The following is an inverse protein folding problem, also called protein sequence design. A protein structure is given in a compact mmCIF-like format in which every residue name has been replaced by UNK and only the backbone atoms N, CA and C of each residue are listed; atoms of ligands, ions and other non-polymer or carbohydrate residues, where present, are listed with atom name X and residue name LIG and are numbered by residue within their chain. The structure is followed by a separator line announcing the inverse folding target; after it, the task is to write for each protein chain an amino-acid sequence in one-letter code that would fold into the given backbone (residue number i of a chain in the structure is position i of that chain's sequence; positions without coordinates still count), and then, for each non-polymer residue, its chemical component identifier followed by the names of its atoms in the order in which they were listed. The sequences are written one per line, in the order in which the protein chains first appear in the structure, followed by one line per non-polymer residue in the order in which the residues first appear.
data_IF_058166504187
#
_entry.id   IF_058166504187
#
_cell.length_a   1.000
_cell.length_b   1.000
_cell.length_c   1.000
_cell.angle_alpha   90.00
_cell.angle_beta   90.00
_cell.angle_gamma   90.00
#
_symmetry.space_group_name_H-M   'P 1'
#
loop_
_entity.id
_entity.type
_entity.pdbx_description
1 polymer ?
#
# COMPACT_ATOMS: atom_id res chain seq x y z
N UNK A 1 55.03 36.67 -33.18
CA UNK A 1 53.56 35.92 -33.67
C UNK A 1 53.56 34.63 -32.77
N UNK A 2 53.63 34.14 -31.61
CA UNK A 2 53.37 33.16 -30.60
C UNK A 2 52.48 32.61 -30.34
N UNK A 3 52.22 31.78 -30.23
CA UNK A 3 50.75 30.82 -29.74
C UNK A 3 50.95 30.23 -28.84
N UNK A 4 50.13 30.82 -27.62
CA UNK A 4 50.42 29.65 -26.00
C UNK A 4 49.35 28.76 -26.51
N UNK A 5 49.79 27.83 -26.50
CA UNK A 5 49.21 26.26 -27.02
C UNK A 5 48.37 26.24 -24.88
N UNK A 6 47.32 26.39 -25.06
CA UNK A 6 46.32 25.80 -23.31
C UNK A 6 46.27 25.21 -23.62
N UNK A 7 47.28 23.88 -22.69
CA UNK A 7 47.49 22.90 -22.95
C UNK A 7 46.48 22.19 -21.22
N UNK A 8 45.48 22.47 -21.78
CA UNK A 8 44.23 21.37 -21.30
C UNK A 8 44.70 20.49 -20.14
N UNK A 9 44.59 20.48 -19.05
CA UNK A 9 45.09 18.87 -18.30
C UNK A 9 44.13 18.22 -18.24
N UNK A 10 44.44 16.69 -18.24
CA UNK A 10 42.95 15.81 -18.37
C UNK A 10 42.14 15.72 -17.51
N UNK A 11 42.62 16.19 -16.04
CA UNK A 11 41.89 16.57 -14.63
C UNK A 11 40.56 17.22 -14.62
N UNK A 12 40.45 17.80 -15.50
CA UNK A 12 39.50 19.22 -15.72
C UNK A 12 37.89 18.46 -16.58
N UNK A 13 37.84 17.41 -16.91
CA UNK A 13 36.91 17.32 -17.91
C UNK A 13 35.91 16.77 -17.14
N UNK A 14 35.46 16.15 -15.98
CA UNK A 14 34.58 16.04 -15.11
C UNK A 14 34.07 16.89 -14.23
N UNK A 15 34.12 18.17 -14.73
CA UNK A 15 33.26 19.16 -13.92
C UNK A 15 31.97 19.99 -13.91
N UNK A 16 31.37 19.18 -14.84
CA UNK A 16 30.58 19.88 -15.35
C UNK A 16 28.66 18.70 -15.24
N UNK A 17 28.61 17.77 -14.21
CA UNK A 17 27.69 17.16 -14.30
C UNK A 17 26.95 18.22 -12.73
N UNK A 18 25.47 18.84 -12.96
CA UNK A 18 24.97 19.26 -12.09
C UNK A 18 24.37 18.54 -10.90
N UNK A 19 24.79 18.95 -9.83
CA UNK A 19 24.62 17.96 -8.09
C UNK A 19 23.28 17.16 -8.47
N UNK A 20 22.00 18.15 -9.40
CA UNK A 20 20.73 17.37 -9.82
C UNK A 20 20.79 15.75 -10.69
N UNK A 21 21.90 15.99 -11.27
CA UNK A 21 22.31 14.27 -12.03
C UNK A 21 23.16 13.70 -11.01
N UNK A 22 23.34 13.78 -10.21
CA UNK A 22 24.15 13.14 -8.82
C UNK A 22 23.01 11.88 -8.36
N UNK A 23 22.77 10.98 -9.29
CA UNK A 23 21.57 9.96 -8.85
C UNK A 23 22.21 8.82 -7.16
N UNK A 24 23.62 9.49 -6.87
CA UNK A 24 24.16 9.00 -5.85
C UNK A 24 24.25 9.86 -4.18
N UNK A 25 23.04 11.23 -5.00
CA UNK A 25 22.72 11.73 -4.23
C UNK A 25 22.22 11.70 -3.07
N UNK A 26 22.18 11.98 -1.49
CA UNK A 26 21.32 11.27 -0.61
C UNK A 26 19.59 12.14 -1.24
N UNK A 27 18.79 11.18 -1.27
CA UNK A 27 17.33 11.63 -1.37
C UNK A 27 17.04 12.82 -0.13
N UNK A 28 16.37 13.98 -0.95
CA UNK A 28 15.91 14.68 0.14
C UNK A 28 14.57 13.89 0.91
N UNK A 29 14.84 13.78 2.18
CA UNK A 29 13.64 13.62 2.71
C UNK A 29 13.02 14.67 3.51
N UNK A 30 11.52 14.45 3.52
CA UNK A 30 10.51 15.67 3.91
C UNK A 30 10.48 15.13 5.67
N UNK A 31 10.70 16.33 6.52
CA UNK A 31 11.08 16.38 7.54
C UNK A 31 9.83 17.20 8.19
N UNK A 32 8.51 17.59 7.50
CA UNK A 32 7.74 18.57 7.77
C UNK A 32 6.82 17.36 8.45
N UNK A 33 6.80 16.02 8.61
CA UNK A 33 5.33 15.13 8.99
C UNK A 33 6.81 14.78 10.40
N UNK A 34 6.15 14.98 11.12
CA UNK A 34 6.73 15.38 13.16
C UNK A 34 6.03 13.07 13.35
N UNK A 35 5.00 13.14 13.52
CA UNK A 35 4.15 11.44 13.93
C UNK A 35 3.40 11.24 12.96
N UNK A 36 2.84 9.98 12.71
CA UNK A 36 2.32 8.71 12.49
C UNK A 36 1.22 8.22 13.36
N UNK A 37 -0.09 8.61 13.26
CA UNK A 37 -1.34 7.92 14.44
C UNK A 37 -2.24 7.12 13.90
N UNK A 38 -2.56 5.92 14.54
CA UNK A 38 -3.43 4.62 13.76
C UNK A 38 -4.83 5.20 14.32
N UNK A 39 -5.53 5.38 13.30
CA UNK A 39 -7.19 5.80 13.62
C UNK A 39 -7.84 4.57 13.27
N UNK A 40 -8.95 4.26 14.00
CA UNK A 40 -9.99 3.16 13.87
C UNK A 40 -11.65 3.73 13.54
N UNK A 41 -11.55 4.10 12.36
CA UNK A 41 -13.00 4.06 11.98
C UNK A 41 -13.78 2.77 11.72
N UNK A 42 -15.62 3.74 12.77
CA UNK A 42 -16.30 2.38 12.82
C UNK A 42 -17.29 2.36 11.30
N UNK A 43 -17.87 1.38 11.12
CA UNK A 43 -18.73 1.61 10.11
C UNK A 43 -19.72 2.24 10.10
N UNK A 44 -20.62 2.90 8.99
CA UNK A 44 -21.65 3.65 9.19
C UNK A 44 -23.20 3.10 9.23
N UNK A 45 -22.62 1.83 8.35
CA UNK A 45 -23.85 1.24 8.00
C UNK A 45 -23.67 0.29 9.42
N UNK A 46 -25.11 -0.39 9.80
CA UNK A 46 -25.28 -2.00 10.37
C UNK A 46 -25.20 -2.79 10.06
N UNK A 47 -24.33 -4.08 10.42
CA UNK A 47 -23.66 -4.77 10.08
C UNK A 47 -23.96 -5.69 9.29
N UNK A 48 -26.10 -5.76 9.60
CA UNK A 48 -27.13 -7.00 9.30
C UNK A 48 -27.91 -6.70 7.62
N UNK A 49 -26.71 -5.71 6.71
CA UNK A 49 -26.64 -5.13 5.68
C UNK A 49 -25.87 -5.72 4.63
N UNK A 50 -25.87 -6.00 3.61
CA UNK A 50 -24.85 -6.95 2.60
C UNK A 50 -23.29 -5.56 2.00
N UNK A 51 -23.74 -4.85 2.37
CA UNK A 51 -22.56 -3.31 2.15
C UNK A 51 -22.26 -3.03 3.30
N UNK A 52 -20.64 -2.90 3.86
CA UNK A 52 -20.28 -2.47 4.70
C UNK A 52 -20.00 -1.42 3.88
N UNK A 53 -20.24 0.14 4.78
CA UNK A 53 -19.64 1.35 4.23
C UNK A 53 -18.78 1.95 5.04
N UNK A 54 -17.53 2.60 5.29
CA UNK A 54 -16.92 3.37 6.08
C UNK A 54 -16.65 4.83 6.09
N UNK A 55 -16.99 5.82 6.27
CA UNK A 55 -16.59 7.22 5.86
C UNK A 55 -15.40 7.62 6.72
N UNK A 56 -14.43 7.99 6.22
CA UNK A 56 -13.30 8.55 6.27
C UNK A 56 -13.53 10.36 6.19
N UNK A 57 -13.75 11.05 7.54
CA UNK A 57 -13.86 12.31 7.03
C UNK A 57 -12.51 13.16 6.85
N UNK A 58 -12.82 14.16 6.25
CA UNK A 58 -11.14 15.30 5.96
C UNK A 58 -11.12 15.50 6.68
N UNK A 59 -9.91 15.74 7.38
CA UNK A 59 -9.18 16.45 8.50
C UNK A 59 -7.94 17.64 7.56
N UNK A 60 -7.85 19.00 8.07
CA UNK A 60 -7.59 19.96 7.58
C UNK A 60 -5.88 20.04 8.86
N UNK A 61 -5.94 19.19 9.41
CA UNK A 61 -4.44 19.36 9.95
C UNK A 61 -3.54 18.29 9.82
N UNK A 62 -4.35 17.13 9.86
CA UNK A 62 -3.49 15.90 9.20
C UNK A 62 -3.86 14.96 7.88
N UNK A 63 -2.36 14.42 7.34
CA UNK A 63 -2.86 13.78 6.43
C UNK A 63 -2.87 12.24 6.16
N UNK A 64 -3.66 11.70 5.44
CA UNK A 64 -4.25 10.51 5.67
C UNK A 64 -3.13 9.55 5.01
N UNK A 65 -2.16 8.76 5.46
CA UNK A 65 -1.79 7.41 5.23
C UNK A 65 -2.46 6.48 4.16
N UNK A 66 -2.25 6.20 3.15
CA UNK A 66 -3.20 5.35 2.17
C UNK A 66 -2.55 3.80 2.63
N UNK A 67 -1.77 3.58 3.92
CA UNK A 67 -2.08 2.57 4.42
C UNK A 67 -3.71 1.95 5.29
N UNK A 68 -4.31 1.69 4.36
CA UNK A 68 -5.71 1.63 4.94
C UNK A 68 -5.79 0.10 5.53
N UNK A 69 -6.03 -0.41 6.76
CA UNK A 69 -6.33 -1.98 7.16
C UNK A 69 -8.08 -1.58 7.31
N UNK A 70 -8.62 -3.19 6.74
CA UNK A 70 -9.96 -3.49 7.14
C UNK A 70 -9.64 -4.08 8.06
N UNK A 71 -10.23 -3.83 9.90
CA UNK A 71 -10.30 -4.68 10.74
C UNK A 71 -11.36 -5.33 10.76
N UNK A 72 -12.05 -7.13 10.86
CA UNK A 72 -12.93 -7.45 11.04
C UNK A 72 -13.16 -8.51 12.36
N UNK A 73 -14.27 -8.34 13.06
CA UNK A 73 -14.24 -9.44 13.85
C UNK A 73 -15.49 -9.90 14.10
N UNK A 74 -15.50 -11.32 14.05
CA UNK A 74 -16.58 -12.01 14.33
C UNK A 74 -16.51 -13.47 14.72
N UNK A 75 -17.48 -14.17 15.15
CA UNK A 75 -17.27 -15.55 15.49
C UNK A 75 -17.79 -17.01 14.19
N UNK A 76 -17.19 -18.00 14.19
CA UNK A 76 -17.49 -18.43 13.09
C UNK A 76 -19.15 -19.73 13.80
N UNK A 77 -19.82 -19.73 13.06
CA UNK A 77 -20.77 -20.68 13.47
C UNK A 77 -21.15 -22.10 12.55
N UNK A 78 -21.66 -22.93 12.81
CA UNK A 78 -22.33 -23.78 12.23
C UNK A 78 -23.83 -23.54 11.53
N UNK A 79 -23.83 -24.07 10.24
CA UNK A 79 -24.65 -24.15 9.66
C UNK A 79 -26.17 -23.87 10.10
N UNK A 80 -26.12 -24.87 11.25
CA UNK A 80 -27.57 -25.30 12.31
C UNK A 80 -27.71 -23.81 13.01
N UNK A 81 -26.71 -23.15 13.54
CA UNK A 81 -26.88 -21.96 14.22
C UNK A 81 -26.19 -22.42 15.62
N UNK A 82 -25.48 -23.18 15.11
CA UNK A 82 -24.92 -23.67 17.18
C UNK A 82 -23.19 -23.83 16.81
N UNK A 83 -22.66 -23.42 18.04
CA UNK A 83 -21.35 -23.29 18.22
C UNK A 83 -20.45 -24.51 17.47
N UNK A 84 -19.01 -24.31 17.33
CA UNK A 84 -18.74 -25.46 16.80
C UNK A 84 -17.77 -26.33 17.85
N UNK A 85 -17.90 -27.23 18.09
CA UNK A 85 -17.47 -28.46 19.01
C UNK A 85 -15.90 -29.01 18.33
N UNK A 86 -14.85 -29.48 19.38
CA UNK A 86 -13.83 -29.97 18.99
C UNK A 86 -13.90 -30.31 17.92
N UNK A 87 -15.15 -31.68 17.82
CA UNK A 87 -15.05 -32.72 16.65
C UNK A 87 -15.18 -32.30 15.39
N UNK A 88 -15.81 -31.03 15.43
CA UNK A 88 -16.10 -30.54 13.84
C UNK A 88 -14.83 -30.30 13.22
N UNK A 89 -14.98 -30.89 12.07
CA UNK A 89 -13.86 -30.87 10.97
C UNK A 89 -14.15 -29.56 10.09
N UNK A 90 -13.78 -28.51 10.30
CA UNK A 90 -13.76 -27.27 10.06
C UNK A 90 -12.55 -26.31 9.38
N UNK A 91 -12.62 -26.24 8.23
CA UNK A 91 -11.43 -25.27 7.18
C UNK A 91 -11.64 -23.84 6.42
N UNK A 92 -10.56 -23.18 7.13
CA UNK A 92 -11.05 -21.71 5.86
C UNK A 92 -10.28 -21.79 5.02
N UNK A 93 -10.98 -21.09 3.86
CA UNK A 93 -10.48 -20.98 2.63
C UNK A 93 -9.06 -20.25 2.55
N UNK A 94 -8.14 -20.31 1.92
CA UNK A 94 -6.93 -19.59 1.68
C UNK A 94 -7.60 -17.93 1.60
N UNK A 95 -6.65 -17.32 1.96
CA UNK A 95 -7.23 -15.52 2.02
C UNK A 95 -8.80 -15.49 2.17
N UNK A 96 -8.88 -16.27 3.17
CA UNK A 96 -10.24 -15.79 3.82
C UNK A 96 -10.97 -14.56 4.18
N UNK A 97 -10.19 -13.45 4.70
CA UNK A 97 -11.07 -12.69 4.75
C UNK A 97 -11.17 -11.74 3.41
N UNK A 98 -10.01 -11.79 2.33
CA UNK A 98 -10.86 -11.38 0.72
C UNK A 98 -11.63 -12.25 -0.19
N UNK A 99 -12.00 -14.00 0.59
CA UNK A 99 -12.94 -14.13 -0.06
C UNK A 99 -14.42 -14.08 0.33
N UNK A 100 -14.37 -13.29 1.98
CA UNK A 100 -16.05 -12.46 2.42
C UNK A 100 -16.32 -11.88 1.43
N UNK A 101 -15.72 -11.12 0.39
CA UNK A 101 -16.52 -9.93 -0.09
C UNK A 101 -16.38 -10.47 -1.43
N UNK A 102 -17.36 -10.10 -2.29
CA UNK A 102 -17.49 -10.26 -3.77
C UNK A 102 -17.17 -8.67 -4.39
N UNK A 103 -16.98 -7.52 -3.22
CA UNK A 103 -16.42 -6.47 -3.90
C UNK A 103 -16.00 -5.25 -3.49
N UNK A 104 -15.19 -4.64 -3.49
CA UNK A 104 -14.69 -3.68 -2.54
C UNK A 104 -14.30 -2.32 -3.24
N UNK A 105 -14.65 -1.32 -3.00
CA UNK A 105 -14.39 -0.51 -4.03
C UNK A 105 -13.79 0.87 -2.76
N UNK A 106 -13.03 1.31 -3.47
CA UNK A 106 -12.47 2.83 -2.55
C UNK A 106 -12.62 3.92 -3.56
N UNK A 107 -13.35 4.99 -2.81
CA UNK A 107 -13.49 6.14 -3.67
C UNK A 107 -13.15 7.64 -2.96
N UNK A 108 -12.54 8.25 -4.05
CA UNK A 108 -11.60 9.50 -3.06
C UNK A 108 -12.69 10.88 -3.87
N UNK A 109 -12.99 11.63 -2.02
CA UNK A 109 -14.04 12.93 -2.86
C UNK A 109 -15.19 12.69 -3.77
N UNK A 110 -16.16 11.51 -3.87
CA UNK A 110 -17.17 10.64 -4.64
C UNK A 110 -16.34 10.37 -5.81
N UNK A 111 -15.37 10.07 -6.51
CA UNK A 111 -14.83 9.81 -7.26
C UNK A 111 -14.24 7.95 -6.65
N UNK A 112 -14.52 7.76 -7.78
CA UNK A 112 -14.09 6.11 -7.21
C UNK A 112 -12.96 5.86 -8.03
N UNK A 113 -11.28 5.49 -7.51
CA UNK A 113 -10.67 4.76 -7.76
C UNK A 113 -10.14 3.79 -7.53
N UNK A 114 -11.26 2.72 -7.69
CA UNK A 114 -10.97 0.95 -7.53
C UNK A 114 -11.91 0.75 -9.13
N UNK A 115 -11.26 -0.53 -9.77
CA UNK A 115 -11.71 0.04 -10.24
C UNK A 115 -13.16 -1.41 -9.63
N UNK A 116 -14.62 -0.70 -10.13
CA UNK A 116 -15.50 -1.99 -9.51
C UNK A 116 -15.68 -3.22 -10.00
N UNK A 117 -15.61 -4.13 -9.70
CA UNK A 117 -15.18 -5.67 -10.54
C UNK A 117 -16.39 -6.45 -8.92
N UNK A 118 -17.10 -7.16 -9.53
CA UNK A 118 -17.61 -8.24 -8.77
C UNK A 118 -16.72 -9.41 -8.27
N UNK A 119 -15.51 -9.42 -9.01
CA UNK A 119 -14.07 -10.56 -9.26
C UNK A 119 -13.23 -10.25 -8.02
N UNK A 120 -13.51 -9.65 -6.74
CA UNK A 120 -12.55 -8.61 -5.85
C UNK A 120 -11.67 -10.28 -5.15
N UNK A 121 -12.45 -11.21 -5.15
CA UNK A 121 -11.63 -12.34 -4.47
C UNK A 121 -10.95 -13.25 -4.77
N UNK A 122 -10.83 -13.33 -6.49
CA UNK A 122 -10.17 -13.77 -7.48
C UNK A 122 -9.32 -12.89 -8.02
N UNK A 123 -9.28 -11.57 -7.52
CA UNK A 123 -8.23 -10.49 -8.24
C UNK A 123 -7.14 -10.45 -6.79
N UNK A 124 -7.62 -10.69 -5.49
CA UNK A 124 -7.04 -10.53 -4.28
C UNK A 124 -6.19 -11.51 -4.55
N UNK A 125 -6.71 -12.76 -4.71
CA UNK A 125 -5.83 -14.21 -4.90
C UNK A 125 -4.42 -13.88 -6.25
N UNK A 126 -4.70 -13.28 -6.98
CA UNK A 126 -4.15 -13.22 -8.07
C UNK A 126 -2.88 -12.38 -7.58
N UNK A 127 -3.13 -10.81 -6.77
CA UNK A 127 -2.49 -9.96 -6.00
C UNK A 127 -1.70 -11.03 -5.28
N UNK A 128 -2.02 -11.80 -4.34
CA UNK A 128 -1.07 -12.43 -3.56
C UNK A 128 -0.19 -13.23 -3.87
N UNK A 129 -0.31 -13.90 -5.01
CA UNK A 129 0.33 -15.27 -5.74
C UNK A 129 1.61 -14.69 -6.64
N UNK A 130 1.06 -13.05 -7.43
CA UNK A 130 2.06 -12.56 -8.81
C UNK A 130 2.55 -11.31 -7.91
N UNK A 131 2.21 -10.79 -6.35
CA UNK A 131 3.07 -9.74 -5.98
C UNK A 131 4.38 -10.54 -5.03
N UNK A 132 5.63 -9.89 -5.12
CA UNK A 132 6.37 -10.00 -4.65
C UNK A 132 7.27 -9.91 -3.47
N UNK A 133 7.25 -11.14 -2.76
CA UNK A 133 7.68 -11.45 -1.55
C UNK A 133 8.28 -10.51 -1.18
N UNK A 134 8.91 -10.30 0.50
CA UNK A 134 9.49 -9.46 1.33
C UNK A 134 10.99 -9.67 0.52
N UNK A 135 11.50 -11.18 0.07
CA UNK A 135 12.73 -11.56 -0.19
C UNK A 135 13.39 -10.43 -1.50
N UNK A 136 12.49 -10.15 -2.75
CA UNK A 136 12.57 -9.61 -3.53
C UNK A 136 13.08 -8.28 -3.43
N UNK A 137 12.04 -8.09 -2.25
CA UNK A 137 12.02 -6.12 -1.92
C UNK A 137 13.41 -6.08 -1.24
N UNK A 138 14.08 -7.06 -0.33
CA UNK A 138 15.38 -7.01 0.47
C UNK A 138 16.64 -6.99 -0.31
N UNK A 139 16.56 -7.94 -2.14
CA UNK A 139 17.29 -7.57 -2.51
C UNK A 139 17.21 -6.27 -3.44
N UNK A 140 15.97 -5.44 -3.78
CA UNK A 140 15.83 -4.15 -4.29
C UNK A 140 17.02 -3.47 -3.87
N UNK A 141 17.96 -2.99 -5.04
CA UNK A 141 18.95 -1.64 -4.78
C UNK A 141 18.30 -0.65 -3.99
N UNK A 142 18.69 -0.18 -2.43
CA UNK A 142 17.35 0.80 -2.05
C UNK A 142 18.54 2.32 -2.30
N UNK A 143 20.12 1.97 -2.09
CA UNK A 143 21.06 3.12 -2.69
C UNK A 143 21.33 2.90 -4.05
N UNK A 144 21.64 4.02 -4.84
CA UNK A 144 22.16 3.72 -6.60
C UNK A 144 23.80 3.97 -6.32
N UNK A 145 24.42 2.78 -6.64
CA UNK A 145 25.94 3.03 -7.05
C UNK A 145 26.82 3.80 -6.67
#
# INVERSE_FOLDING_TARGET
MRVQSLTVSPHIMIAFASSEFDVFAAKPVQESVLETTEVIYKPTAFVKQSDLKNLIPADNKTYIDLNIKLYIRGKLIAKNGTHLDSKDLTSVTNNFLHSLFSQCSVSLNGITISQATELYNYRSFLETILTYNSDAAATHPTNAF
#
